data_IF_348394722460
#
_entry.id   IF_348394722460
#
_cell.length_a   1.000
_cell.length_b   1.000
_cell.length_c   1.000
_cell.angle_alpha   90.00
_cell.angle_beta   90.00
_cell.angle_gamma   90.00
#
_symmetry.space_group_name_H-M   'P 1'
#
loop_
_entity.id
_entity.type
_entity.pdbx_description
1 polymer ?
#
# COMPACT_ATOMS: atom_id res chain seq x y z
N UNK A 1 5.85 -8.26 -28.13
CA UNK A 1 5.46 -8.38 -26.81
C UNK A 1 6.86 -7.66 -25.97
N UNK A 2 6.37 -7.18 -24.89
CA UNK A 2 7.68 -6.22 -23.91
C UNK A 2 7.17 -6.43 -22.79
N UNK A 3 8.00 -6.70 -21.60
CA UNK A 3 7.71 -6.93 -20.35
C UNK A 3 8.67 -6.20 -19.58
N UNK A 4 8.29 -4.86 -19.04
CA UNK A 4 8.92 -4.54 -17.82
C UNK A 4 8.67 -5.10 -16.39
N UNK A 5 9.80 -5.18 -15.59
CA UNK A 5 10.08 -5.69 -14.25
C UNK A 5 10.54 -4.77 -13.20
N UNK A 6 9.93 -4.19 -12.46
CA UNK A 6 10.31 -3.20 -10.85
C UNK A 6 11.17 -4.13 -10.29
N UNK A 7 12.46 -3.43 -10.24
CA UNK A 7 13.37 -4.65 -9.30
C UNK A 7 13.69 -3.80 -7.77
N UNK A 8 13.88 -4.91 -6.68
CA UNK A 8 13.84 -4.11 -5.33
C UNK A 8 15.22 -3.23 -5.85
N UNK A 9 15.70 -2.50 -5.44
CA UNK A 9 16.53 -1.31 -5.08
C UNK A 9 17.94 -2.54 -4.67
N UNK A 10 18.05 -2.81 -3.60
CA UNK A 10 19.26 -3.59 -3.08
C UNK A 10 19.48 -5.13 -3.63
N UNK A 11 18.34 -5.93 -3.70
CA UNK A 11 18.56 -7.26 -3.69
C UNK A 11 18.22 -7.70 -5.34
N UNK A 12 17.63 -6.49 -6.28
CA UNK A 12 17.74 -7.18 -7.71
C UNK A 12 16.64 -7.90 -7.83
N UNK A 13 15.95 -8.47 -7.04
CA UNK A 13 14.48 -9.25 -7.28
C UNK A 13 13.23 -8.63 -7.64
N UNK A 14 12.50 -9.15 -8.65
CA UNK A 14 11.28 -8.52 -9.31
C UNK A 14 10.18 -8.32 -8.02
N UNK A 15 9.39 -6.69 -8.09
CA UNK A 15 8.96 -6.60 -7.11
C UNK A 15 7.46 -6.08 -8.20
N UNK A 16 7.32 -6.01 -9.19
CA UNK A 16 6.18 -5.53 -10.07
C UNK A 16 6.59 -5.95 -11.41
N UNK A 17 5.42 -6.48 -12.23
CA UNK A 17 5.48 -6.93 -13.67
C UNK A 17 4.36 -6.20 -14.59
N UNK A 18 4.79 -5.63 -15.43
CA UNK A 18 3.65 -5.22 -16.98
C UNK A 18 4.00 -5.64 -18.14
N UNK A 19 3.56 -6.60 -18.91
CA UNK A 19 3.15 -7.08 -20.29
C UNK A 19 2.12 -6.45 -20.89
N UNK A 20 3.31 -5.76 -21.96
CA UNK A 20 2.47 -4.74 -23.25
C UNK A 20 2.73 -5.31 -25.02
N UNK A 21 1.31 -5.73 -25.51
CA UNK A 21 1.69 -6.39 -26.56
C UNK A 21 1.54 -5.52 -27.67
N UNK A 22 0.51 -4.70 -27.94
CA UNK A 22 0.06 -3.65 -28.50
C UNK A 22 0.70 -2.07 -28.83
N UNK A 23 1.28 -2.10 -27.57
CA UNK A 23 1.57 -0.35 -27.47
C UNK A 23 2.51 -0.20 -27.92
N UNK A 24 2.57 0.83 -29.37
CA UNK A 24 3.67 1.16 -29.65
C UNK A 24 4.50 2.47 -29.22
N UNK A 25 4.39 2.92 -28.36
CA UNK A 25 4.89 3.67 -26.61
C UNK A 25 4.10 3.69 -25.36
N UNK A 26 5.42 3.11 -24.55
CA UNK A 26 5.16 3.03 -22.88
C UNK A 26 5.62 4.26 -22.33
N UNK A 27 4.67 4.80 -21.68
CA UNK A 27 5.38 5.94 -21.04
C UNK A 27 5.45 5.34 -19.34
N UNK A 28 6.97 5.97 -18.61
CA UNK A 28 7.27 5.46 -17.31
C UNK A 28 7.11 6.78 -16.66
N UNK A 29 6.88 7.03 -15.47
CA UNK A 29 6.91 7.98 -15.09
C UNK A 29 5.98 8.36 -13.65
N UNK A 30 5.96 9.37 -12.94
CA UNK A 30 5.02 9.34 -11.70
C UNK A 30 3.58 10.26 -11.83
N UNK A 31 3.40 10.27 -12.77
CA UNK A 31 1.89 11.02 -13.31
C UNK A 31 0.85 9.96 -13.67
N UNK A 32 -0.16 9.84 -13.49
CA UNK A 32 -1.08 9.24 -13.77
C UNK A 32 -1.80 8.70 -14.81
N UNK A 33 -1.57 9.68 -16.22
CA UNK A 33 -1.52 9.25 -17.13
C UNK A 33 -0.34 8.65 -17.75
N UNK A 34 0.68 7.97 -17.36
CA UNK A 34 1.97 7.12 -17.69
C UNK A 34 1.13 5.31 -17.98
N UNK A 35 1.81 4.21 -18.48
CA UNK A 35 1.30 3.05 -18.23
C UNK A 35 1.87 2.53 -17.26
N UNK A 36 2.91 2.92 -16.54
CA UNK A 36 3.90 2.48 -15.45
C UNK A 36 3.86 3.21 -14.87
N UNK A 37 3.20 3.70 -13.58
CA UNK A 37 2.99 4.54 -12.48
C UNK A 37 4.11 4.63 -11.57
N UNK A 38 4.81 5.26 -11.52
CA UNK A 38 6.13 4.72 -10.04
C UNK A 38 6.26 6.06 -9.34
N UNK A 39 5.88 5.95 -8.33
CA UNK A 39 5.35 6.89 -6.97
C UNK A 39 7.07 7.27 -6.29
N UNK A 40 7.69 7.75 -6.54
CA UNK A 40 8.52 8.47 -6.49
C UNK A 40 9.19 9.84 -6.51
N UNK A 41 10.01 10.19 -5.85
CA UNK A 41 10.23 11.98 -5.57
C UNK A 41 11.21 11.99 -6.54
N UNK A 42 12.28 10.98 -6.73
CA UNK A 42 13.14 11.31 -8.22
C UNK A 42 12.83 11.02 -9.32
N UNK A 43 11.47 10.62 -9.74
CA UNK A 43 10.73 10.25 -10.60
C UNK A 43 10.12 11.30 -11.17
N UNK A 44 10.44 11.95 -12.87
CA UNK A 44 10.03 12.99 -13.16
C UNK A 44 8.19 12.40 -13.49
N UNK A 45 7.45 13.10 -13.58
CA UNK A 45 6.31 13.07 -14.22
C UNK A 45 6.17 12.39 -15.58
N UNK A 46 6.71 12.36 -16.56
CA UNK A 46 7.04 11.35 -17.08
C UNK A 46 8.89 11.37 -17.69
N UNK A 47 8.86 10.21 -17.32
CA UNK A 47 10.88 10.31 -17.19
C UNK A 47 11.68 9.27 -18.04
N UNK A 48 10.72 8.26 -18.82
CA UNK A 48 11.13 7.26 -19.69
C UNK A 48 10.15 7.11 -20.56
N UNK A 49 10.09 7.30 -21.57
CA UNK A 49 9.34 6.71 -23.32
C UNK A 49 10.30 5.54 -23.54
N UNK A 50 9.54 4.31 -23.51
CA UNK A 50 10.17 2.74 -24.70
C UNK A 50 9.12 3.22 -25.58
N UNK A 51 10.29 3.57 -26.88
CA UNK A 51 9.15 3.39 -27.80
C UNK A 51 9.24 2.46 -29.01
N UNK A 52 8.45 1.78 -29.82
CA UNK A 52 9.05 0.90 -31.01
C UNK A 52 9.13 1.19 -31.79
N UNK A 53 10.43 0.69 -32.66
CA UNK A 53 10.74 1.46 -33.96
C UNK A 53 10.59 0.06 -34.56
N UNK A 54 10.99 0.39 -36.48
CA UNK A 54 10.59 -0.47 -37.16
C UNK A 54 11.16 -1.60 -36.95
N UNK A 55 12.55 -2.03 -36.70
CA UNK A 55 13.05 -3.22 -36.11
C UNK A 55 13.02 -3.91 -34.44
N UNK A 56 13.43 -2.44 -33.56
CA UNK A 56 13.78 -2.68 -32.23
C UNK A 56 12.99 -2.03 -31.64
N UNK A 57 12.73 -1.94 -30.25
CA UNK A 57 12.59 -1.19 -28.72
C UNK A 57 13.88 -0.09 -29.22
N UNK A 58 13.49 0.96 -28.12
CA UNK A 58 14.70 1.96 -27.69
C UNK A 58 13.75 2.36 -26.23
N UNK A 59 15.18 2.79 -25.44
CA UNK A 59 14.77 3.45 -24.37
C UNK A 59 14.83 5.19 -24.31
N UNK A 60 14.31 6.02 -24.23
CA UNK A 60 14.11 7.48 -24.37
C UNK A 60 14.09 7.85 -22.88
N UNK A 61 14.99 8.80 -22.14
CA UNK A 61 14.77 9.56 -21.23
C UNK A 61 14.30 10.80 -21.43
N UNK A 62 12.89 10.96 -20.51
CA UNK A 62 12.50 12.33 -20.46
C UNK A 62 13.18 13.34 -18.98
N UNK A 63 13.18 12.21 -17.98
CA UNK A 63 13.10 12.74 -17.05
C UNK A 63 14.31 13.84 -16.72
N UNK A 64 14.22 14.94 -16.23
CA UNK A 64 15.37 16.09 -15.62
C UNK A 64 16.56 15.25 -14.77
N UNK A 65 16.28 14.20 -13.77
CA UNK A 65 17.50 13.62 -12.85
C UNK A 65 17.60 12.83 -13.91
N UNK A 66 17.55 12.45 -15.16
CA UNK A 66 18.37 11.54 -15.78
C UNK A 66 17.72 9.44 -15.36
N UNK A 67 18.01 9.22 -16.88
CA UNK A 67 18.27 7.61 -16.70
C UNK A 67 19.20 7.33 -16.74
N UNK A 68 19.90 6.06 -16.21
CA UNK A 68 20.96 5.23 -15.95
C UNK A 68 21.18 4.14 -16.42
N UNK A 69 21.85 3.56 -17.55
CA UNK A 69 22.38 2.30 -17.94
C UNK A 69 23.96 2.30 -17.31
N UNK A 70 24.11 0.98 -16.07
CA UNK A 70 25.35 0.77 -16.03
C UNK A 70 26.25 1.75 -14.97
N UNK A 71 25.36 2.72 -14.48
CA UNK A 71 26.17 3.84 -13.42
C UNK A 71 26.30 5.02 -14.92
N UNK A 72 25.97 4.90 -16.01
CA UNK A 72 25.91 6.28 -16.86
C UNK A 72 25.04 6.99 -17.65
N UNK A 73 24.82 7.91 -16.95
CA UNK A 73 23.14 8.97 -17.98
C UNK A 73 23.28 8.19 -19.56
N UNK A 74 22.30 7.75 -20.20
CA UNK A 74 21.42 7.67 -21.14
C UNK A 74 20.50 8.99 -21.49
N UNK A 75 20.44 9.40 -22.85
CA UNK A 75 19.39 10.01 -23.70
C UNK A 75 18.36 9.31 -24.18
N UNK A 76 19.18 8.47 -25.29
CA UNK A 76 18.39 7.21 -26.21
C UNK A 76 18.92 6.00 -26.16
N UNK A 77 18.30 4.65 -26.06
CA UNK A 77 19.48 3.52 -26.48
C UNK A 77 18.76 2.89 -26.69
N UNK A 78 19.12 1.95 -27.92
CA UNK A 78 18.49 0.69 -28.12
C UNK A 78 18.13 -0.45 -27.14
N UNK A 79 17.11 -1.22 -27.34
CA UNK A 79 16.81 -2.68 -26.24
C UNK A 79 17.27 -3.77 -27.26
N UNK A 80 18.67 -4.47 -26.78
CA UNK A 80 18.64 -5.90 -27.21
C UNK A 80 18.19 -6.81 -26.38
N UNK A 81 17.14 -7.42 -26.54
CA UNK A 81 16.99 -8.43 -25.66
C UNK A 81 16.45 -8.12 -24.39
N UNK A 82 17.64 -7.71 -23.79
CA UNK A 82 17.05 -7.71 -21.95
C UNK A 82 17.84 -6.41 -21.04
N UNK A 83 17.32 -5.54 -20.53
CA UNK A 83 18.18 -4.00 -20.37
C UNK A 83 17.50 -3.75 -18.80
N UNK A 84 18.52 -3.68 -18.49
CA UNK A 84 18.12 -2.48 -16.85
C UNK A 84 18.78 -1.43 -16.65
N UNK A 85 17.83 -0.84 -16.59
CA UNK A 85 18.37 1.05 -16.48
C UNK A 85 17.53 1.71 -15.01
N UNK A 86 18.12 2.61 -14.58
CA UNK A 86 17.52 3.44 -13.21
C UNK A 86 16.58 4.81 -13.82
N UNK A 87 15.99 5.04 -12.83
CA UNK A 87 15.44 6.16 -12.56
C UNK A 87 15.99 7.08 -12.07
N UNK A 88 16.42 8.18 -13.01
CA UNK A 88 17.16 8.94 -11.78
C UNK A 88 18.77 8.17 -10.82
N UNK A 89 19.86 8.99 -10.19
CA UNK A 89 20.52 8.54 -9.51
C UNK A 89 20.68 7.77 -8.24
N UNK A 90 19.62 7.99 -7.64
CA UNK A 90 18.90 6.90 -6.56
C UNK A 90 17.33 6.53 -7.09
N UNK A 91 16.73 6.55 -8.10
CA UNK A 91 15.77 6.19 -8.06
C UNK A 91 15.54 4.58 -8.36
N UNK A 92 14.26 3.90 -8.64
CA UNK A 92 14.27 2.85 -8.92
C UNK A 92 14.59 2.04 -10.42
N UNK A 93 14.85 0.50 -10.30
CA UNK A 93 16.00 0.36 -11.16
C UNK A 93 14.62 -0.80 -11.88
N UNK A 94 14.35 -0.30 -13.48
CA UNK A 94 13.45 -1.25 -13.78
C UNK A 94 13.76 -2.14 -15.14
N UNK A 95 14.16 -3.21 -15.43
CA UNK A 95 14.43 -4.58 -16.16
C UNK A 95 13.44 -4.39 -17.19
N UNK A 96 13.75 -4.65 -18.34
CA UNK A 96 12.69 -4.50 -19.30
C UNK A 96 13.51 -5.87 -20.44
N UNK A 97 12.48 -6.55 -20.45
CA UNK A 97 12.71 -7.90 -21.36
C UNK A 97 11.47 -7.68 -23.17
N UNK A 98 12.63 -7.98 -24.17
CA UNK A 98 11.90 -7.88 -25.44
C UNK A 98 11.65 -9.15 -25.78
N UNK A 99 10.30 -9.36 -25.88
CA UNK A 99 10.39 -10.86 -26.57
C UNK A 99 9.04 -12.12 -25.52
N UNK A 100 8.82 -13.06 -26.08
CA UNK A 100 8.23 -14.10 -24.97
C UNK A 100 9.39 -14.57 -24.09
N UNK A 101 8.75 -14.29 -22.70
CA UNK A 101 9.63 -14.77 -21.66
C UNK A 101 10.28 -16.26 -21.73
N UNK A 102 11.27 -17.15 -21.63
CA UNK A 102 11.16 -18.53 -21.63
C UNK A 102 10.49 -19.34 -19.89
N UNK A 103 9.80 -20.16 -20.31
CA UNK A 103 8.78 -20.57 -19.52
C UNK A 103 10.10 -20.67 -18.70
N UNK A 104 9.43 -20.89 -17.10
CA UNK A 104 10.69 -21.07 -16.32
C UNK A 104 10.84 -22.52 -16.30
N UNK A 105 12.19 -23.01 -16.60
CA UNK A 105 13.04 -24.35 -16.29
C UNK A 105 13.61 -23.89 -15.28
N UNK A 106 14.18 -24.01 -14.41
CA UNK A 106 14.93 -24.64 -12.94
C UNK A 106 16.47 -24.78 -14.07
N UNK A 107 17.33 -23.76 -13.50
CA UNK A 107 18.71 -23.59 -13.69
C UNK A 107 19.41 -22.57 -14.01
N UNK A 108 19.88 -21.57 -12.73
CA UNK A 108 20.68 -20.97 -12.29
C UNK A 108 21.79 -21.20 -13.36
N UNK A 109 22.31 -20.82 -13.79
CA UNK A 109 23.99 -20.44 -14.57
C UNK A 109 24.90 -20.28 -13.46
N UNK A 110 26.08 -21.14 -12.78
CA UNK A 110 26.70 -21.32 -11.70
C UNK A 110 27.79 -20.90 -13.00
N UNK A 111 28.18 -19.36 -12.93
CA UNK A 111 29.50 -19.49 -13.77
C UNK A 111 29.97 -17.73 -13.71
N UNK A 112 29.92 -17.48 -12.21
CA UNK A 112 31.13 -16.49 -12.25
C UNK A 112 32.71 -16.43 -11.79
N UNK A 113 33.63 -16.09 -12.07
CA UNK A 113 34.80 -16.64 -11.66
C UNK A 113 35.09 -16.05 -9.85
N UNK A 114 35.72 -16.62 -9.62
CA UNK A 114 35.94 -16.63 -7.91
C UNK A 114 37.21 -15.75 -7.83
N UNK A 115 37.24 -14.16 -7.81
CA UNK A 115 38.45 -13.49 -7.39
C UNK A 115 38.74 -13.92 -6.43
N UNK A 116 40.27 -14.10 -5.92
CA UNK A 116 40.72 -14.72 -4.13
C UNK A 116 40.29 -13.11 -3.53
N UNK A 117 40.04 -12.74 -2.60
CA UNK A 117 40.31 -11.91 -1.84
C UNK A 117 41.11 -12.39 -0.62
N UNK A 118 42.57 -11.85 -0.82
CA UNK A 118 43.39 -11.83 0.38
C UNK A 118 42.63 -11.27 1.79
N UNK A 119 43.36 -11.98 2.70
CA UNK A 119 43.12 -11.67 4.30
C UNK A 119 44.11 -10.62 4.57
N UNK A 120 43.85 -9.53 4.78
CA UNK A 120 44.80 -8.75 5.86
C UNK A 120 45.51 -8.90 6.86
N UNK A 121 46.57 -9.02 6.96
CA UNK A 121 47.87 -9.50 7.96
C UNK A 121 47.71 -8.58 8.88
N UNK A 122 47.91 -8.94 10.24
CA UNK A 122 47.58 -8.47 11.47
C UNK A 122 48.71 -7.81 11.78
N UNK A 123 49.32 -6.50 12.07
CA UNK A 123 50.77 -5.81 12.67
C UNK A 123 50.13 -5.26 13.68
N UNK A 124 50.67 -5.04 14.94
CA UNK A 124 50.66 -4.31 16.40
C UNK A 124 52.27 -3.49 15.42
N UNK A 125 51.77 -2.37 15.76
CA UNK A 125 53.09 -1.00 16.94
C UNK A 125 52.49 0.16 17.09
N UNK A 126 52.59 0.16 18.38
CA UNK A 126 51.78 1.12 19.23
C UNK A 126 53.40 2.58 18.87
N UNK A 127 53.00 3.82 18.91
CA UNK A 127 53.61 4.68 20.03
C UNK A 127 52.81 5.98 19.66
N UNK A 128 52.45 7.25 21.00
CA UNK A 128 52.87 8.41 21.07
C UNK A 128 52.39 9.54 20.23
N UNK A 129 51.64 10.23 20.91
CA UNK A 129 52.00 11.61 21.69
C UNK A 129 51.97 13.14 20.53
N UNK A 130 51.72 14.10 20.77
CA UNK A 130 51.42 15.21 19.97
C UNK A 130 49.99 15.80 20.03
N UNK A 131 49.44 16.37 20.99
CA UNK A 131 49.13 17.71 21.05
C UNK A 131 49.43 19.42 20.37
N UNK A 132 49.00 20.47 20.99
CA UNK A 132 47.98 20.84 19.70
C UNK A 132 48.86 22.40 18.90
N UNK A 133 47.61 22.95 18.19
CA UNK A 133 47.97 24.73 17.96
C UNK A 133 46.32 25.34 16.84
N UNK A 134 46.19 25.44 17.47
CA UNK A 134 45.16 26.68 17.00
C UNK A 134 44.99 27.66 16.09
N UNK A 135 44.10 28.16 16.27
CA UNK A 135 43.20 29.70 15.20
C UNK A 135 43.72 29.77 13.77
N UNK A 136 42.42 30.23 13.43
CA UNK A 136 42.41 30.78 12.05
C UNK A 136 40.48 31.39 11.86
N UNK A 137 40.00 32.75 12.43
CA UNK A 137 38.36 32.89 12.36
C UNK A 137 38.87 34.06 11.20
N UNK A 138 37.45 34.10 10.59
CA UNK A 138 36.64 35.02 10.24
C UNK A 138 36.51 35.25 8.50
N UNK A 139 36.04 36.34 7.86
CA UNK A 139 34.51 36.29 8.29
C UNK A 139 33.52 36.57 7.63
N UNK A 140 32.52 36.87 7.96
CA UNK A 140 30.94 36.91 7.11
C UNK A 140 31.15 37.63 5.90
N UNK A 141 29.97 38.13 4.98
CA UNK A 141 30.30 39.35 4.15
C UNK A 141 28.40 38.91 3.66
N UNK A 142 27.70 39.63 4.26
CA UNK A 142 26.59 39.66 4.01
C UNK A 142 26.38 40.35 2.48
N UNK A 143 25.52 39.66 1.50
CA UNK A 143 24.28 40.23 0.64
C UNK A 143 23.24 39.98 0.42
N UNK A 144 22.62 41.73 0.61
CA UNK A 144 21.07 41.72 0.63
C UNK A 144 20.50 41.36 -0.60
N UNK A 145 19.54 40.70 -0.49
CA UNK A 145 18.00 40.68 -1.66
C UNK A 145 17.54 42.06 -2.15
N UNK A 146 17.41 42.43 -3.23
CA UNK A 146 15.57 43.05 -3.46
C UNK A 146 14.93 42.50 -3.78
N UNK A 147 13.97 42.82 -2.37
CA UNK A 147 12.18 42.73 -3.17
C UNK A 147 12.13 43.78 -4.40
N UNK A 148 11.14 42.69 -5.26
CA UNK A 148 10.32 43.14 -6.39
C UNK A 148 9.38 42.41 -7.09
N UNK A 149 8.13 42.80 -6.44
CA UNK A 149 6.53 43.06 -7.40
C UNK A 149 6.15 41.75 -8.11
N UNK A 150 4.97 41.77 -7.88
CA UNK A 150 3.64 40.70 -8.52
C UNK A 150 3.29 41.56 -10.01
N UNK A 151 2.85 40.25 -10.55
CA UNK A 151 1.71 40.36 -11.37
C UNK A 151 1.08 39.29 -11.37
N UNK A 152 -0.54 39.89 -11.13
CA UNK A 152 -2.20 39.66 -12.06
C UNK A 152 -2.50 38.41 -12.24
N UNK A 153 -3.54 38.21 -11.81
CA UNK A 153 -4.82 37.25 -11.77
C UNK A 153 -4.51 36.93 -13.27
N UNK A 154 -5.19 36.01 -13.63
CA UNK A 154 -5.69 35.79 -15.19
C UNK A 154 -6.74 34.19 -14.61
N UNK A 155 -7.74 34.33 -14.74
CA UNK A 155 -8.98 33.43 -15.06
C UNK A 155 -8.58 32.40 -16.35
N UNK A 156 -8.47 30.86 -15.86
CA UNK A 156 -8.80 30.14 -16.88
C UNK A 156 -10.16 29.85 -17.76
N UNK A 157 -10.38 30.04 -18.79
CA UNK A 157 -11.81 29.50 -19.43
C UNK A 157 -12.09 28.26 -19.29
N UNK A 158 -13.49 27.98 -19.07
CA UNK A 158 -14.39 26.88 -19.23
C UNK A 158 -14.46 25.89 -20.18
N UNK A 159 -14.70 24.74 -20.17
CA UNK A 159 -14.73 23.75 -20.92
C UNK A 159 -14.09 22.63 -21.42
N UNK A 160 -13.81 21.35 -20.99
CA UNK A 160 -13.41 20.32 -21.65
C UNK A 160 -13.82 19.09 -20.72
N UNK A 161 -14.63 18.03 -20.64
CA UNK A 161 -15.58 17.32 -19.86
C UNK A 161 -14.02 15.88 -20.40
N UNK A 162 -12.94 16.01 -19.60
CA UNK A 162 -12.15 15.04 -19.53
C UNK A 162 -13.12 13.68 -19.15
N UNK A 163 -13.45 12.36 -19.34
CA UNK A 163 -14.22 11.05 -18.44
C UNK A 163 -12.75 11.09 -17.41
N UNK A 164 -13.44 10.63 -16.20
CA UNK A 164 -12.02 10.28 -15.47
C UNK A 164 -12.41 9.14 -15.37
N UNK A 165 -11.47 7.80 -15.82
CA UNK A 165 -11.32 6.52 -15.23
C UNK A 165 -11.89 6.31 -14.06
N UNK A 166 -13.08 6.07 -13.41
CA UNK A 166 -13.34 5.71 -12.15
C UNK A 166 -12.62 4.32 -11.86
N UNK A 167 -11.60 3.50 -11.18
CA UNK A 167 -11.39 2.72 -10.45
C UNK A 167 -11.56 3.10 -8.82
N UNK A 168 -12.63 2.50 -8.27
CA UNK A 168 -13.20 1.78 -7.04
C UNK A 168 -13.71 3.04 -6.03
N UNK A 169 -15.16 3.62 -6.16
CA UNK A 169 -15.71 4.09 -5.44
C UNK A 169 -16.69 3.41 -5.21
N UNK A 170 -17.11 1.92 -4.34
CA UNK A 170 -18.00 1.38 -3.76
C UNK A 170 -18.60 1.34 -2.40
N UNK A 171 -18.15 1.89 -2.10
CA UNK A 171 -18.15 2.04 -0.50
C UNK A 171 -19.17 4.08 -0.43
N UNK A 172 -18.86 4.63 -1.07
CA UNK A 172 -18.98 5.97 -1.32
C UNK A 172 -20.43 6.30 -1.97
N UNK A 173 -21.46 5.65 -2.07
CA UNK A 173 -22.90 6.08 -2.72
C UNK A 173 -23.27 6.45 -1.06
N UNK A 174 -24.02 7.91 -1.76
CA UNK A 174 -24.72 8.48 -0.36
C UNK A 174 -25.61 7.44 0.27
N UNK A 175 -25.20 7.73 1.63
CA UNK A 175 -26.75 6.94 2.15
C UNK A 175 -27.70 7.46 1.82
N UNK A 176 -28.55 6.10 1.08
CA UNK A 176 -30.31 6.45 1.17
C UNK A 176 -30.95 5.44 2.12
N UNK A 177 -29.97 5.08 3.55
CA UNK A 177 -31.11 4.45 4.25
C UNK A 177 -31.88 5.13 5.03
N UNK A 178 -33.38 6.08 4.16
CA UNK A 178 -34.02 6.72 4.64
C UNK A 178 -35.58 6.47 4.48
N UNK A 179 -35.59 5.84 3.54
CA UNK A 179 -37.23 5.68 3.12
C UNK A 179 -37.74 4.52 2.90
N UNK A 180 -38.96 4.19 3.42
CA UNK A 180 -40.17 3.25 3.55
C UNK A 180 -40.22 2.08 2.55
N UNK A 181 -40.23 1.09 3.27
CA UNK A 181 -40.49 0.31 1.95
C UNK A 181 -41.97 0.09 1.37
N UNK A 182 -41.69 0.74 -0.08
CA UNK A 182 -42.92 -0.44 -0.80
C UNK A 182 -42.28 -1.88 -0.98
N UNK A 183 -43.75 -2.60 -1.01
CA UNK A 183 -43.82 -4.00 -1.03
C UNK A 183 -42.31 -4.42 -2.17
N UNK A 184 -41.44 -4.74 -1.90
CA UNK A 184 -40.41 -5.29 -3.10
C UNK A 184 -41.09 -6.12 -4.11
N UNK A 185 -41.86 -7.21 -3.86
CA UNK A 185 -42.47 -7.81 -4.96
C UNK A 185 -43.02 -7.38 -6.20
N UNK A 186 -43.44 -6.17 -5.76
CA UNK A 186 -44.23 -5.32 -7.25
C UNK A 186 -43.45 -3.91 -7.53
N UNK A 187 -42.29 -3.29 -7.02
CA UNK A 187 -41.42 -2.78 -7.52
C UNK A 187 -41.00 -2.50 -9.24
N UNK A 188 -41.19 -1.66 -9.98
CA UNK A 188 -40.80 -1.39 -10.96
C UNK A 188 -39.55 -0.76 -11.92
N UNK A 189 -38.61 -0.82 -10.25
CA UNK A 189 -37.38 0.45 -10.18
C UNK A 189 -37.65 1.40 -11.06
N UNK A 190 -38.82 2.41 -10.90
CA UNK A 190 -38.84 3.72 -11.62
C UNK A 190 -37.78 4.75 -11.69
N UNK A 191 -37.14 5.19 -10.51
CA UNK A 191 -35.96 6.04 -10.02
C UNK A 191 -34.17 5.10 -10.33
N UNK A 192 -34.48 3.91 -10.82
CA UNK A 192 -33.40 3.47 -11.06
C UNK A 192 -32.47 4.23 -12.22
N UNK A 193 -31.55 5.31 -12.19
CA UNK A 193 -31.23 6.28 -12.57
C UNK A 193 -29.48 5.79 -13.11
N UNK A 194 -28.82 5.40 -14.17
CA UNK A 194 -27.39 6.01 -14.50
C UNK A 194 -26.49 4.77 -13.26
N UNK A 195 -25.50 4.83 -12.69
CA UNK A 195 -24.36 3.82 -12.31
C UNK A 195 -25.55 3.05 -10.69
N UNK A 196 -26.52 3.06 -10.12
CA UNK A 196 -27.11 2.73 -8.96
C UNK A 196 -27.14 1.01 -8.88
N UNK A 197 -26.62 0.50 -7.68
CA UNK A 197 -26.20 -0.93 -7.91
C UNK A 197 -27.54 -1.11 -7.29
N UNK A 198 -28.20 -0.69 -6.31
CA UNK A 198 -29.71 -0.78 -5.68
C UNK A 198 -30.67 0.14 -5.87
N UNK A 199 -31.80 -0.35 -5.95
CA UNK A 199 -32.98 0.75 -6.37
C UNK A 199 -33.08 1.29 -5.25
N UNK A 200 -33.27 3.01 -5.09
CA UNK A 200 -33.42 3.60 -4.34
C UNK A 200 -34.80 3.19 -3.51
N UNK A 201 -35.98 2.85 -4.35
CA UNK A 201 -37.41 2.81 -3.68
C UNK A 201 -37.78 1.55 -3.02
N UNK A 202 -37.20 0.06 -3.06
CA UNK A 202 -37.05 -0.88 -2.48
C UNK A 202 -36.03 -1.65 -2.08
N UNK A 203 -34.49 -0.77 -2.21
CA UNK A 203 -33.39 -1.50 -2.12
C UNK A 203 -33.15 -2.77 -2.79
N UNK A 204 -33.61 -3.21 -3.22
CA UNK A 204 -33.17 -4.63 -4.09
C UNK A 204 -32.77 -4.20 -5.36
N UNK A 205 -31.40 -5.17 -5.23
CA UNK A 205 -30.76 -4.96 -6.58
C UNK A 205 -31.00 -5.13 -7.80
N UNK A 206 -30.27 -3.83 -8.78
CA UNK A 206 -30.79 -3.99 -10.44
C UNK A 206 -29.93 -4.80 -11.11
N UNK A 207 -28.92 -5.69 -10.50
CA UNK A 207 -28.11 -6.06 -11.65
C UNK A 207 -27.36 -7.09 -10.52
N UNK A 208 -27.65 -8.16 -11.34
CA UNK A 208 -27.14 -9.13 -10.00
C UNK A 208 -26.02 -10.20 -11.22
N UNK A 209 -24.64 -9.91 -10.86
CA UNK A 209 -23.29 -11.06 -11.48
C UNK A 209 -23.58 -12.27 -11.17
N UNK A 210 -24.01 -12.73 -10.36
CA UNK A 210 -23.88 -14.28 -9.59
C UNK A 210 -24.83 -14.49 -8.48
N UNK A 211 -25.13 -15.48 -8.39
CA UNK A 211 -25.89 -16.25 -6.83
C UNK A 211 -25.07 -17.14 -6.37
N UNK A 212 -24.62 -16.77 -4.94
CA UNK A 212 -24.15 -17.78 -4.17
C UNK A 212 -25.19 -18.05 -3.13
N UNK A 213 -25.63 -19.53 -3.03
CA UNK A 213 -26.53 -19.90 -1.93
C UNK A 213 -27.25 -18.89 -2.07
N UNK A 214 -27.80 -18.31 -0.99
CA UNK A 214 -28.68 -17.30 -0.76
C UNK A 214 -28.36 -15.23 -1.24
N UNK A 215 -27.38 -15.57 -1.64
CA UNK A 215 -26.78 -14.00 -1.52
C UNK A 215 -26.67 -13.79 -3.02
N UNK A 216 -27.12 -12.56 -3.51
CA UNK A 216 -27.07 -12.02 -4.95
C UNK A 216 -25.67 -11.32 -5.13
N UNK A 217 -24.94 -11.87 -5.71
CA UNK A 217 -23.65 -10.86 -5.64
C UNK A 217 -23.46 -9.72 -7.02
N UNK A 218 -23.68 -8.22 -6.35
CA UNK A 218 -23.98 -7.70 -7.30
C UNK A 218 -22.82 -6.77 -8.09
N UNK A 219 -21.30 -7.17 -7.11
CA UNK A 219 -20.18 -6.20 -7.67
C UNK A 219 -19.20 -6.77 -6.76
N UNK A 220 -17.89 -7.09 -7.92
CA UNK A 220 -16.32 -7.15 -6.77
C UNK A 220 -16.06 -5.88 -6.52
N UNK A 221 -15.75 -6.11 -5.24
CA UNK A 221 -15.49 -4.70 -4.90
C UNK A 221 -13.82 -4.73 -4.58
N UNK A 222 -13.24 -5.54 -4.65
CA UNK A 222 -11.80 -5.71 -3.97
C UNK A 222 -10.93 -7.54 -4.79
N UNK A 223 -10.12 -7.23 -5.01
CA UNK A 223 -9.56 -8.46 -5.97
C UNK A 223 -7.96 -8.22 -4.70
N UNK A 224 -7.61 -9.28 -4.11
CA UNK A 224 -5.75 -9.16 -3.89
C UNK A 224 -5.55 -10.84 -4.04
N UNK A 225 -3.96 -10.85 -3.46
CA UNK A 225 -3.40 -12.14 -4.21
C UNK A 225 -4.07 -13.12 -3.84
N UNK A 226 -4.79 -13.33 -2.75
CA UNK A 226 -5.60 -14.65 -2.27
C UNK A 226 -7.23 -14.68 -2.55
N UNK A 227 -7.29 -13.52 -2.91
CA UNK A 227 -9.18 -13.71 -2.57
C UNK A 227 -9.78 -12.54 -2.97
N UNK A 228 -11.11 -12.58 -3.04
CA UNK A 228 -12.04 -11.82 -3.52
C UNK A 228 -12.60 -11.08 -2.67
N UNK A 229 -12.99 -10.14 -2.41
CA UNK A 229 -14.22 -9.52 -2.38
C UNK A 229 -15.49 -8.45 -2.31
N UNK A 230 -16.89 -9.26 -2.40
CA UNK A 230 -17.55 -8.96 -3.22
C UNK A 230 -19.24 -8.18 -2.32
N UNK A 231 -19.71 -6.97 -3.07
CA UNK A 231 -20.91 -6.91 -2.34
C UNK A 231 -22.28 -7.66 -2.98
N UNK A 232 -22.64 -8.35 -1.78
CA UNK A 232 -24.00 -8.58 -2.47
C UNK A 232 -24.88 -8.47 -1.12
N UNK A 233 -26.28 -9.05 -2.14
CA UNK A 233 -27.46 -8.87 -1.44
C UNK A 233 -28.30 -9.73 -0.77
N UNK A 234 -28.87 -9.75 0.30
CA UNK A 234 -29.81 -11.22 0.82
C UNK A 234 -30.81 -10.32 2.05
N UNK A 235 -32.05 -10.83 1.69
CA UNK A 235 -33.52 -10.78 2.48
C UNK A 235 -33.41 -9.09 2.75
N UNK A 236 -33.28 -7.78 2.13
CA UNK A 236 -33.12 -6.85 1.99
C UNK A 236 -32.01 -6.01 2.37
N UNK A 237 -31.07 -6.83 2.74
CA UNK A 237 -29.56 -6.40 3.92
C UNK A 237 -28.49 -6.28 2.84
N UNK A 238 -27.53 -5.20 2.39
CA UNK A 238 -26.04 -5.02 2.28
C UNK A 238 -25.41 -5.72 2.45
N UNK A 239 -24.43 -6.94 2.21
CA UNK A 239 -23.25 -7.62 3.01
C UNK A 239 -22.44 -7.55 1.90
N UNK A 240 -21.06 -7.72 2.82
CA UNK A 240 -19.70 -7.71 2.19
C UNK A 240 -19.68 -9.43 2.14
N UNK A 241 -18.85 -10.65 1.08
CA UNK A 241 -18.85 -11.44 1.02
C UNK A 241 -17.12 -11.47 0.59
N UNK A 242 -16.56 -11.96 1.57
CA UNK A 242 -15.13 -12.68 1.39
C UNK A 242 -14.93 -14.04 0.89
N UNK A 243 -14.36 -14.38 -0.01
CA UNK A 243 -13.89 -15.61 -0.57
C UNK A 243 -12.51 -15.91 -1.44
N UNK A 244 -12.22 -16.92 -1.24
CA UNK A 244 -10.46 -17.56 -1.83
C UNK A 244 -10.88 -17.33 -3.52
N UNK A 245 -9.75 -17.13 -4.19
CA UNK A 245 -9.22 -16.76 -5.84
C UNK A 245 -9.48 -18.57 -6.08
N UNK A 246 -9.80 -19.27 -7.16
CA UNK A 246 -9.84 -20.57 -7.24
C UNK A 246 -8.28 -20.99 -7.69
N UNK A 247 -7.15 -20.52 -7.58
CA UNK A 247 -5.89 -21.19 -7.31
C UNK A 247 -5.32 -21.17 -6.05
N UNK A 248 -5.95 -20.85 -4.56
CA UNK A 248 -6.03 -20.32 -3.57
C UNK A 248 -7.19 -21.53 -2.88
N UNK A 249 -7.70 -22.90 -3.27
CA UNK A 249 -8.61 -23.29 -2.81
C UNK A 249 -7.68 -24.91 -2.36
N UNK A 250 -7.23 -24.67 -1.89
CA UNK A 250 -6.01 -26.29 -1.27
C UNK A 250 -6.60 -25.66 -0.21
N UNK A 251 -6.57 -28.01 0.43
CA UNK A 251 -7.64 -28.19 1.69
C UNK A 251 -6.55 -27.30 2.91
N UNK A 252 -5.29 -26.98 3.24
CA UNK A 252 -4.58 -26.49 3.71
C UNK A 252 -5.27 -24.62 4.09
N UNK A 253 -4.82 -23.73 2.84
CA UNK A 253 -5.93 -22.93 3.06
C UNK A 253 -7.10 -22.87 2.91
N UNK A 254 -7.89 -23.38 2.78
CA UNK A 254 -9.60 -23.66 3.17
C UNK A 254 -9.57 -23.73 4.81
N UNK A 255 -8.40 -24.94 4.98
CA UNK A 255 -9.10 -24.95 6.33
C UNK A 255 -8.26 -23.84 7.35
N UNK A 256 -7.22 -23.04 6.83
CA UNK A 256 -7.42 -22.17 8.10
C UNK A 256 -7.99 -20.51 7.66
N UNK A 257 -9.05 -20.60 6.40
CA UNK A 257 -9.77 -19.61 6.18
C UNK A 257 -11.19 -19.97 7.21
N UNK A 258 -11.25 -21.18 6.99
CA UNK A 258 -11.66 -21.89 7.67
C UNK A 258 -11.70 -21.81 9.15
N UNK A 259 -10.95 -21.48 10.09
CA UNK A 259 -10.48 -21.80 10.99
C UNK A 259 -10.41 -20.16 11.62
N UNK A 260 -9.87 -19.25 10.70
CA UNK A 260 -10.10 -17.67 11.25
C UNK A 260 -11.75 -17.06 10.87
N UNK A 261 -12.76 -17.56 10.07
CA UNK A 261 -13.67 -17.03 9.77
C UNK A 261 -14.58 -17.80 10.99
N UNK A 262 -14.57 -18.64 11.75
CA UNK A 262 -15.13 -18.86 12.62
C UNK A 262 -14.87 -18.45 13.98
N UNK A 263 -13.54 -18.11 14.50
CA UNK A 263 -12.83 -17.20 14.98
C UNK A 263 -13.81 -15.28 15.38
N UNK A 264 -14.16 -15.00 13.84
CA UNK A 264 -14.48 -13.34 13.50
C UNK A 264 -16.17 -14.03 13.56
N UNK A 265 -16.76 -15.04 13.66
CA UNK A 265 -18.32 -14.86 14.08
C UNK A 265 -18.62 -15.15 15.21
N UNK A 266 -17.44 -15.09 16.43
CA UNK A 266 -17.72 -14.95 17.37
C UNK A 266 -17.61 -13.58 17.92
N UNK A 267 -17.19 -12.18 17.48
CA UNK A 267 -16.02 -11.23 17.49
C UNK A 267 -17.64 -10.27 17.82
N UNK A 268 -17.45 -9.23 18.97
CA UNK A 268 -18.05 -8.47 18.82
C UNK A 268 -18.01 -7.30 19.18
N UNK A 269 -17.49 -6.43 18.46
CA UNK A 269 -16.78 -4.89 18.91
C UNK A 269 -17.08 -3.70 17.75
N UNK A 270 -17.43 -2.39 18.55
CA UNK A 270 -17.35 -1.20 17.74
C UNK A 270 -16.48 -1.01 16.64
N UNK A 271 -14.89 -1.65 16.65
CA UNK A 271 -14.15 -1.65 15.82
C UNK A 271 -14.56 -2.35 14.72
N UNK A 272 -15.24 -3.34 14.54
CA UNK A 272 -15.43 -3.85 13.91
C UNK A 272 -16.58 -4.03 13.39
N UNK A 273 -16.93 -4.98 11.92
CA UNK A 273 -17.92 -5.06 10.98
C UNK A 273 -18.37 -6.36 11.60
N UNK A 274 -20.24 -6.61 11.89
CA UNK A 274 -20.80 -7.63 12.30
C UNK A 274 -20.34 -8.75 11.70
N UNK A 275 -19.72 -9.88 11.73
CA UNK A 275 -19.56 -11.31 10.56
C UNK A 275 -21.03 -12.06 10.99
N UNK A 276 -21.66 -12.27 10.27
CA UNK A 276 -22.66 -12.85 10.10
C UNK A 276 -23.33 -14.35 9.91
N UNK A 277 -22.35 -14.97 8.90
CA UNK A 277 -22.70 -16.14 8.05
C UNK A 277 -20.94 -16.84 7.45
N UNK A 278 -20.76 -18.04 7.71
CA UNK A 278 -19.86 -19.04 6.86
C UNK A 278 -20.52 -19.66 6.05
N UNK A 279 -20.16 -20.11 4.96
CA UNK A 279 -20.51 -21.62 4.01
C UNK A 279 -19.84 -21.70 3.44
N UNK A 280 -19.86 -23.07 3.06
CA UNK A 280 -19.04 -23.06 1.95
C UNK A 280 -20.21 -24.03 0.82
N UNK A 281 -19.68 -23.48 -0.53
CA UNK A 281 -20.33 -23.77 -1.98
C UNK A 281 -19.66 -24.33 -2.79
N UNK A 282 -19.51 -25.52 -3.40
CA UNK A 282 -18.36 -26.33 -4.44
C UNK A 282 -16.95 -26.53 -3.85
N UNK A 283 -17.01 -26.69 -2.78
CA UNK A 283 -15.64 -26.32 -1.60
C UNK A 283 -14.94 -24.99 -1.78
N UNK A 284 -15.84 -23.93 -1.47
CA UNK A 284 -15.12 -22.37 -1.80
C UNK A 284 -15.87 -22.35 -0.43
N UNK A 285 -15.14 -21.43 0.46
CA UNK A 285 -15.62 -20.93 1.21
C UNK A 285 -16.12 -19.54 1.29
N UNK A 286 -16.58 -18.90 2.11
CA UNK A 286 -17.28 -17.63 2.15
C UNK A 286 -17.41 -17.40 3.77
N UNK A 287 -16.84 -15.87 3.54
CA UNK A 287 -17.31 -15.33 4.82
C UNK A 287 -17.93 -13.91 4.91
N UNK A 288 -18.90 -13.57 5.73
CA UNK A 288 -19.75 -13.17 5.31
C UNK A 288 -20.02 -11.78 6.51
N UNK A 289 -19.82 -10.76 5.93
CA UNK A 289 -19.92 -9.18 7.00
C UNK A 289 -20.97 -8.27 6.72
N UNK A 290 -21.19 -7.18 7.51
CA UNK A 290 -22.04 -6.24 7.13
C UNK A 290 -21.35 -5.25 6.29
N UNK A 291 -21.58 -4.38 5.47
CA UNK A 291 -21.54 -3.44 4.97
C UNK A 291 -20.99 -2.07 5.70
N UNK A 292 -19.76 -1.66 5.50
CA UNK A 292 -18.82 -0.69 6.72
C UNK A 292 -19.39 0.69 5.64
N UNK A 293 -20.19 1.65 5.98
CA UNK A 293 -20.43 2.77 5.20
C UNK A 293 -19.09 3.40 5.45
N UNK A 294 -18.70 4.66 4.66
CA UNK A 294 -18.10 5.42 5.12
C UNK A 294 -16.70 5.10 4.05
N UNK A 295 -15.36 6.27 4.26
CA UNK A 295 -14.46 6.15 3.47
C UNK A 295 -13.01 5.33 3.99
N UNK A 296 -12.16 4.47 3.34
CA UNK A 296 -11.06 4.09 4.05
C UNK A 296 -10.12 5.72 4.31
N UNK A 297 -9.32 5.61 5.35
CA UNK A 297 -8.64 6.90 5.69
C UNK A 297 -7.23 7.15 4.60
N UNK A 298 -7.18 5.86 3.66
CA UNK A 298 -6.31 6.37 2.25
C UNK A 298 -7.26 7.17 1.44
N UNK A 299 -8.71 6.88 0.96
CA UNK A 299 -9.27 7.89 0.55
C UNK A 299 -9.60 9.03 0.90
N UNK A 300 -9.90 9.40 2.53
CA UNK A 300 -9.93 10.88 3.22
C UNK A 300 -8.78 11.55 2.54
N UNK A 301 -7.42 11.02 2.74
CA UNK A 301 -6.33 11.75 3.25
C UNK A 301 -5.81 12.24 1.33
N UNK A 302 -6.33 11.03 0.47
CA UNK A 302 -6.21 11.72 -0.90
C UNK A 302 -7.13 12.81 -1.58
N UNK A 303 -8.11 12.22 -0.54
CA UNK A 303 -9.27 13.32 -1.32
C UNK A 303 -9.45 14.66 -0.49
N UNK A 304 -9.41 14.89 0.67
CA UNK A 304 -9.41 15.98 1.58
C UNK A 304 -8.10 16.34 2.53
N UNK A 305 -6.86 15.62 1.97
CA UNK A 305 -5.22 15.62 2.55
C UNK A 305 -5.26 15.38 3.64
N UNK A 306 -3.76 15.64 4.31
CA UNK A 306 -3.77 14.78 5.65
C UNK A 306 -4.62 15.01 6.76
N UNK A 307 -4.16 14.23 8.09
CA UNK A 307 -5.18 14.49 8.94
C UNK A 307 -4.10 15.56 9.64
N UNK A 308 -5.10 16.29 10.84
CA UNK A 308 -4.23 16.79 11.56
C UNK A 308 -3.91 15.63 12.82
N UNK A 309 -2.71 16.37 14.04
CA UNK A 309 -2.25 15.85 14.96
C UNK A 309 -3.31 14.67 15.84
N UNK A 310 -4.29 15.57 16.22
CA UNK A 310 -4.94 15.56 17.14
C UNK A 310 -6.39 13.87 16.16
N UNK A 311 -6.22 14.80 14.74
CA UNK A 311 -7.64 13.50 14.43
C UNK A 311 -6.39 12.16 14.06
N UNK A 312 -5.37 12.54 13.85
CA UNK A 312 -4.61 11.01 13.07
C UNK A 312 -4.29 10.32 14.83
N UNK A 313 -4.05 11.06 15.82
CA UNK A 313 -4.08 10.26 17.41
C UNK A 313 -5.36 9.55 17.58
N UNK A 314 -6.41 10.49 17.75
CA UNK A 314 -7.72 9.86 17.65
C UNK A 314 -7.88 8.79 17.20
N UNK A 315 -7.74 8.43 15.42
CA UNK A 315 -7.59 7.30 14.89
C UNK A 315 -7.10 6.31 15.33
N UNK A 316 -5.99 6.18 15.29
CA UNK A 316 -5.09 5.10 15.82
C UNK A 316 -5.48 4.94 17.47
N UNK A 317 -5.55 5.54 18.20
CA UNK A 317 -5.68 5.18 19.57
C UNK A 317 -6.88 4.01 19.31
N UNK A 318 -8.30 4.42 18.52
CA UNK A 318 -9.15 3.68 18.65
C UNK A 318 -9.02 2.01 17.80
N UNK A 319 -7.57 2.48 16.66
CA UNK A 319 -7.11 1.16 16.06
C UNK A 319 -6.86 0.45 17.07
N UNK A 320 -6.19 1.18 18.41
CA UNK A 320 -5.30 0.15 18.99
C UNK A 320 -6.50 -0.57 20.10
N UNK A 321 -7.52 0.07 20.41
CA UNK A 321 -8.01 -0.50 21.23
C UNK A 321 -9.24 -1.93 20.40
N UNK A 322 -9.71 -1.47 19.68
CA UNK A 322 -9.90 -2.94 18.72
C UNK A 322 -8.62 -3.79 18.37
N UNK A 323 -7.33 -3.36 18.28
CA UNK A 323 -6.30 -4.45 18.30
C UNK A 323 -5.85 -5.16 19.13
N UNK A 324 -5.96 -4.33 20.66
CA UNK A 324 -6.28 -5.26 21.57
C UNK A 324 -7.08 -6.05 22.36
N UNK A 325 -8.69 -5.54 21.44
CA UNK A 325 -9.67 -6.89 22.29
C UNK A 325 -9.49 -7.95 20.85
N UNK A 326 -8.86 -7.60 19.70
CA UNK A 326 -8.39 -8.67 18.86
C UNK A 326 -7.39 -9.83 19.58
N UNK A 327 -5.89 -9.04 19.98
CA UNK A 327 -5.00 -9.63 20.20
C UNK A 327 -5.44 -10.22 22.02
N UNK A 328 -5.93 -10.28 22.65
CA UNK A 328 -7.09 -11.06 23.92
C UNK A 328 -7.63 -11.70 23.88
N UNK A 329 -7.96 -12.35 22.47
CA UNK A 329 -8.48 -13.30 22.12
C UNK A 329 -7.54 -14.61 22.56
N UNK A 330 -8.57 -15.84 22.69
CA UNK A 330 -7.78 -17.16 22.56
C UNK A 330 -8.28 -18.48 21.44
N UNK A 331 -7.67 -18.52 20.50
CA UNK A 331 -6.28 -18.19 19.83
C UNK A 331 -6.35 -16.55 19.80
N UNK A 332 -5.13 -15.87 20.31
CA UNK A 332 -4.79 -14.79 19.68
C UNK A 332 -4.86 -14.30 18.33
N UNK A 333 -6.07 -13.40 17.79
CA UNK A 333 -6.19 -13.33 16.42
C UNK A 333 -5.80 -11.85 15.67
N UNK A 334 -4.83 -12.17 14.92
CA UNK A 334 -3.96 -11.18 14.28
C UNK A 334 -4.74 -10.42 12.85
N UNK A 335 -4.57 -9.04 12.72
CA UNK A 335 -5.27 -8.80 10.99
C UNK A 335 -4.24 -9.06 10.27
N UNK A 336 -2.93 -9.29 10.12
CA UNK A 336 -2.03 -9.30 9.15
C UNK A 336 -1.88 -8.32 7.94
N UNK A 337 -3.17 -7.34 8.06
CA UNK A 337 -2.21 -6.65 6.63
C UNK A 337 -3.31 -5.52 6.97
N UNK A 338 -2.84 -4.70 8.08
CA UNK A 338 -3.52 -3.22 8.69
C UNK A 338 -2.92 -2.60 7.17
N UNK A 339 -3.03 -1.15 7.45
CA UNK A 339 -3.16 -0.47 5.92
C UNK A 339 -4.26 0.83 5.97
N UNK A 340 -3.95 1.93 5.44
CA UNK A 340 -5.13 3.30 5.74
C UNK A 340 -6.39 2.49 4.94
N UNK A 341 -6.25 1.28 3.48
CA UNK A 341 -6.97 0.89 2.79
C UNK A 341 -7.78 0.06 3.61
N UNK A 342 -7.46 -0.64 4.53
CA UNK A 342 -8.46 -1.28 5.89
C UNK A 342 -8.74 -0.78 6.80
N UNK A 343 -9.00 0.67 7.01
CA UNK A 343 -9.32 1.52 8.23
C UNK A 343 -10.36 2.64 7.81
N UNK A 344 -11.62 2.07 8.06
CA UNK A 344 -13.24 2.71 7.27
C UNK A 344 -13.53 3.78 8.01
N UNK A 345 -13.06 5.11 8.14
CA UNK A 345 -14.24 6.01 9.05
C UNK A 345 -15.16 6.58 8.26
N UNK A 346 -15.94 6.58 9.03
CA UNK A 346 -17.57 7.25 8.94
C UNK A 346 -17.82 8.23 9.85
N UNK A 347 -18.12 9.04 9.31
CA UNK A 347 -18.46 10.63 9.56
C UNK A 347 -19.78 10.33 10.98
N UNK A 348 -20.13 9.87 10.68
CA UNK A 348 -21.03 9.60 11.75
C UNK A 348 -21.21 9.03 13.06
N UNK A 349 -19.76 8.30 13.13
CA UNK A 349 -18.84 7.37 14.01
C UNK A 349 -17.84 7.90 14.33
N UNK A 350 -17.16 8.44 15.36
CA UNK A 350 -15.95 9.02 15.28
C UNK A 350 -14.66 7.88 15.45
N UNK A 351 -14.89 6.73 15.60
CA UNK A 351 -14.40 5.41 15.43
C UNK A 351 -13.52 4.40 13.96
N UNK A 352 -12.76 4.45 13.44
CA UNK A 352 -12.28 3.86 12.35
C UNK A 352 -12.75 2.36 12.98
N UNK A 353 -13.41 1.82 11.83
CA UNK A 353 -13.99 0.41 11.83
C UNK A 353 -12.71 -0.38 10.77
N UNK A 354 -12.22 -1.65 11.63
CA UNK A 354 -11.37 -2.52 10.98
C UNK A 354 -11.96 -3.40 9.79
N UNK A 355 -11.54 -3.30 8.57
CA UNK A 355 -12.08 -4.34 7.66
C UNK A 355 -10.35 -5.39 6.92
N UNK A 356 -10.98 -6.05 5.89
CA UNK A 356 -9.62 -6.89 5.86
C UNK A 356 -9.09 -8.12 5.98
N UNK A 357 -10.07 -8.44 6.84
CA UNK A 357 -10.01 -9.70 7.92
C UNK A 357 -9.87 -11.15 6.70
N UNK A 358 -9.14 -12.17 6.90
CA UNK A 358 -8.76 -13.16 6.05
C UNK A 358 -7.78 -12.66 5.22
N UNK A 359 -6.85 -12.40 4.99
CA UNK A 359 -6.16 -11.90 4.14
C UNK A 359 -4.77 -13.11 3.87
N UNK A 360 -4.63 -13.92 4.66
CA UNK A 360 -3.52 -14.90 4.79
C UNK A 360 -2.56 -15.08 3.82
N UNK A 361 -1.95 -13.65 4.10
CA UNK A 361 -0.71 -13.27 3.50
C UNK A 361 0.63 -14.45 3.63
N UNK A 362 0.57 -15.08 4.59
CA UNK A 362 1.67 -15.58 5.73
C UNK A 362 1.74 -16.98 4.57
N UNK A 363 0.63 -17.31 4.37
CA UNK A 363 0.73 -18.47 3.30
C UNK A 363 1.13 -17.89 1.92
N UNK A 364 0.78 -16.91 1.10
CA UNK A 364 1.34 -16.77 -0.19
C UNK A 364 2.56 -15.75 -0.05
N UNK A 365 3.61 -15.89 0.92
CA UNK A 365 4.72 -15.48 1.59
C UNK A 365 5.86 -16.54 0.01
N UNK A 366 5.45 -16.92 -0.61
CA UNK A 366 6.51 -17.78 -1.19
C UNK A 366 6.60 -17.49 -2.66
N UNK A 367 5.25 -16.78 -3.00
CA UNK A 367 5.29 -16.37 -4.31
C UNK A 367 5.08 -14.93 -4.54
N UNK A 368 6.32 -14.26 -5.03
CA UNK A 368 6.82 -12.89 -5.59
C UNK A 368 4.98 -11.72 -5.22
N UNK A 369 4.93 -11.64 -3.86
CA UNK A 369 4.39 -10.48 -3.98
C UNK A 369 4.73 -9.52 -3.58
N UNK A 370 4.50 -8.27 -4.14
CA UNK A 370 5.04 -6.87 -3.44
C UNK A 370 5.28 -6.79 -2.07
N UNK A 371 6.20 -6.22 -1.41
CA UNK A 371 6.32 -6.71 0.09
C UNK A 371 5.48 -5.33 0.47
N UNK A 372 4.44 -4.68 1.10
CA UNK A 372 4.03 -3.46 1.68
C UNK A 372 4.56 -2.99 2.18
N UNK A 373 4.73 -1.15 2.22
CA UNK A 373 5.47 -0.63 3.57
C UNK A 373 5.03 -1.00 4.32
N UNK A 374 3.76 -1.37 4.99
CA UNK A 374 2.88 -1.95 6.48
C UNK A 374 3.18 -3.18 6.49
N UNK A 375 4.35 -4.29 5.77
CA UNK A 375 4.53 -5.26 6.29
C UNK A 375 5.68 -5.45 7.10
N UNK A 376 5.66 -6.32 8.33
CA UNK A 376 6.97 -6.05 9.16
C UNK A 376 7.71 -6.96 8.85
N UNK A 377 8.98 -6.77 8.43
CA UNK A 377 10.22 -7.74 8.55
C UNK A 377 9.87 -9.52 8.91
N UNK A 378 9.86 -9.84 9.93
CA UNK A 378 9.56 -10.96 10.55
C UNK A 378 8.13 -11.49 9.80
N UNK A 379 7.12 -10.75 9.54
CA UNK A 379 6.23 -11.18 8.80
C UNK A 379 6.63 -12.04 7.37
N UNK A 380 7.37 -11.48 6.81
CA UNK A 380 8.30 -11.77 5.77
C UNK A 380 8.40 -13.60 5.66
N UNK A 381 9.14 -13.69 6.91
CA UNK A 381 9.57 -14.73 7.18
C UNK A 381 8.42 -15.89 7.79
N UNK A 382 7.38 -15.56 7.90
CA UNK A 382 6.18 -16.31 8.44
C UNK A 382 5.44 -16.51 9.76
N UNK A 383 6.39 -15.47 10.30
CA UNK A 383 6.15 -15.05 11.81
C UNK A 383 4.76 -14.73 12.09
N UNK A 384 3.69 -14.96 13.43
CA UNK A 384 2.97 -14.05 13.65
C UNK A 384 3.06 -14.08 15.01
N UNK A 385 2.83 -12.78 15.03
CA UNK A 385 2.93 -12.44 16.78
C UNK A 385 2.00 -11.01 16.45
N UNK A 386 1.74 -10.41 17.59
CA UNK A 386 1.33 -9.35 18.11
C UNK A 386 1.39 -7.94 17.54
N UNK A 387 3.13 -8.37 17.53
CA UNK A 387 4.26 -7.33 16.92
C UNK A 387 3.81 -7.09 15.14
N UNK A 388 3.61 -7.50 14.91
CA UNK A 388 3.56 -7.53 13.28
C UNK A 388 2.41 -6.39 12.78
N UNK A 389 1.05 -6.60 13.57
CA UNK A 389 0.27 -5.51 13.29
C UNK A 389 0.28 -4.46 14.28
N UNK A 390 1.08 -4.27 15.39
CA UNK A 390 2.33 -2.83 15.62
C UNK A 390 3.22 -2.52 15.03
N UNK A 391 3.79 -2.61 14.54
CA UNK A 391 4.66 -2.25 13.41
C UNK A 391 4.05 -1.81 12.52
N UNK A 392 2.59 -2.12 11.73
CA UNK A 392 1.85 -1.29 10.17
C UNK A 392 1.61 0.35 10.83
N UNK A 393 0.71 0.03 12.85
CA UNK A 393 0.30 1.24 12.97
C UNK A 393 1.68 2.51 12.99
N UNK A 394 3.55 2.47 12.62
CA UNK A 394 4.32 3.59 12.44
C UNK A 394 3.79 4.11 10.82
N UNK A 395 3.85 2.62 9.64
CA UNK A 395 4.00 3.61 8.53
C UNK A 395 2.25 4.36 8.35
N UNK A 396 1.71 3.74 8.93
CA UNK A 396 -0.21 4.23 8.91
C UNK A 396 -0.19 5.76 9.57
N UNK A 397 0.98 5.90 10.75
CA UNK A 397 0.57 7.17 11.56
C UNK A 397 1.28 8.18 9.95
N UNK A 398 2.76 7.79 9.57
CA UNK A 398 3.57 8.72 9.15
C UNK A 398 2.26 8.86 7.89
N UNK A 399 1.85 7.78 7.55
CA UNK A 399 0.70 8.64 6.01
C UNK A 399 -0.33 9.62 6.35
N UNK A 400 -0.87 8.91 7.01
CA UNK A 400 -2.06 9.97 7.72
C UNK A 400 -1.47 11.25 8.72
N UNK A 401 -0.06 11.80 8.78
CA UNK A 401 0.29 13.12 8.89
C UNK A 401 0.94 13.74 7.35
N UNK A 402 1.29 12.96 7.19
CA UNK A 402 2.02 13.71 6.02
C UNK A 402 1.71 13.26 4.52
N UNK A 403 0.49 12.27 3.71
CA UNK A 403 0.01 12.07 2.60
C UNK A 403 1.39 11.54 1.95
N UNK A 404 2.38 10.89 2.66
CA UNK A 404 3.51 10.38 1.67
C UNK A 404 3.56 9.09 1.52
N UNK A 405 3.69 8.33 0.81
CA UNK A 405 3.96 6.99 0.63
C UNK A 405 5.15 6.62 2.13
N UNK A 406 4.48 5.81 2.69
CA UNK A 406 5.73 5.04 3.64
C UNK A 406 7.04 4.56 3.01
N UNK A 407 6.70 4.07 1.75
CA UNK A 407 7.71 3.24 1.24
C UNK A 407 9.36 4.18 0.98
N UNK A 408 8.89 6.09 0.80
CA UNK A 408 9.66 6.72 0.63
C UNK A 408 10.67 7.21 1.60
N UNK A 409 10.70 5.99 3.05
CA UNK A 409 11.04 6.30 4.03
C UNK A 409 11.98 5.23 4.32
N UNK A 410 11.64 3.75 3.85
CA UNK A 410 12.71 2.62 4.29
C UNK A 410 14.03 3.05 3.22
N UNK A 411 15.34 2.91 4.08
CA UNK A 411 16.50 2.98 3.45
C UNK A 411 17.32 1.93 3.92
N UNK A 412 18.57 1.52 3.33
CA UNK A 412 19.58 1.16 3.89
C UNK A 412 20.62 2.28 4.35
N UNK A 413 21.05 2.02 5.69
CA UNK A 413 21.86 2.94 6.25
C UNK A 413 22.78 1.92 6.98
N UNK A 414 23.70 2.78 8.18
CA UNK A 414 24.25 2.32 8.93
C UNK A 414 23.88 0.72 9.93
N UNK A 415 22.66 1.15 10.11
CA UNK A 415 21.72 0.41 11.07
C UNK A 415 21.03 -0.47 10.41
N UNK A 416 21.20 -0.86 8.78
CA UNK A 416 20.42 -1.78 8.04
C UNK A 416 19.24 -1.27 7.32
N UNK A 417 18.89 -1.97 6.43
CA UNK A 417 17.01 -1.68 5.83
C UNK A 417 15.92 -1.70 6.87
N UNK A 418 15.73 -0.23 7.45
CA UNK A 418 14.40 0.01 7.98
C UNK A 418 14.02 1.65 7.40
N UNK A 419 12.67 1.56 8.35
CA UNK A 419 11.94 2.74 8.13
C UNK A 419 12.60 3.66 8.76
N UNK A 420 13.25 4.99 8.62
CA UNK A 420 13.54 5.64 9.06
C UNK A 420 12.70 7.16 9.55
N UNK A 421 12.11 6.94 10.51
CA UNK A 421 10.96 7.88 10.82
C UNK A 421 11.56 9.57 10.60
N UNK A 422 13.04 9.90 11.52
CA UNK A 422 13.48 11.25 11.28
C UNK A 422 14.15 11.80 10.24
N UNK A 423 13.63 11.33 8.89
CA UNK A 423 13.79 11.68 7.59
C UNK A 423 12.41 12.22 7.02
N UNK A 424 11.55 12.15 7.93
CA UNK A 424 10.10 11.98 7.66
C UNK A 424 9.56 14.06 7.50
N UNK A 425 9.76 14.95 6.25
CA UNK A 425 10.10 16.22 6.62
C UNK A 425 8.26 16.62 7.52
N UNK A 426 8.68 17.47 8.51
CA UNK A 426 7.75 18.21 9.17
C UNK A 426 6.94 17.29 10.05
N UNK A 427 7.80 15.57 10.71
CA UNK A 427 7.48 15.06 11.51
C UNK A 427 7.82 15.17 12.67
N UNK A 428 6.94 15.85 14.03
CA UNK A 428 7.28 16.28 15.57
C UNK A 428 8.62 15.42 15.85
N UNK A 429 9.45 15.34 16.96
CA UNK A 429 9.74 14.62 17.57
C UNK A 429 9.31 13.49 18.53
N UNK A 430 8.04 13.33 18.89
CA UNK A 430 7.36 12.77 19.69
C UNK A 430 7.03 11.69 18.95
N UNK A 431 6.72 11.82 17.80
CA UNK A 431 5.88 11.44 16.59
C UNK A 431 7.35 10.10 15.93
N UNK A 432 8.27 10.87 15.75
CA UNK A 432 9.68 9.96 15.48
C UNK A 432 9.65 8.84 16.07
N UNK A 433 10.01 9.17 17.61
CA UNK A 433 10.34 8.34 19.00
C UNK A 433 9.31 7.16 18.62
N UNK A 434 7.71 7.46 18.66
CA UNK A 434 6.80 6.44 18.84
C UNK A 434 6.65 5.30 17.41
N UNK A 435 6.65 6.45 15.99
CA UNK A 435 7.08 5.54 14.99
C UNK A 435 8.53 4.56 14.66
N UNK A 436 9.45 5.41 15.31
CA UNK A 436 10.87 4.45 15.62
C UNK A 436 10.67 3.07 16.45
N UNK A 437 9.88 3.48 17.30
CA UNK A 437 9.89 2.25 18.08
C UNK A 437 8.83 0.68 17.82
N UNK A 438 8.00 1.73 16.95
CA UNK A 438 6.78 0.32 16.14
C UNK A 438 7.45 0.12 15.25
N UNK A 439 8.58 0.34 14.11
CA UNK A 439 9.06 -0.09 13.28
C UNK A 439 10.28 -0.51 13.78
N UNK A 440 10.81 -0.67 15.29
CA UNK A 440 11.99 -1.46 15.04
C UNK A 440 11.76 -2.90 14.33
N UNK A 441 12.96 -3.16 13.42
CA UNK A 441 13.47 -4.28 13.18
C UNK A 441 13.19 -5.91 13.73
N UNK A 442 13.70 -5.58 15.13
CA UNK A 442 13.71 -6.38 16.64
C UNK A 442 11.98 -6.21 17.20
N UNK A 443 10.85 -7.40 16.89
CA UNK A 443 9.67 -7.70 17.57
C UNK A 443 9.85 -6.86 19.20
N UNK A 444 10.58 -7.36 19.65
CA UNK A 444 11.03 -7.27 21.29
C UNK A 444 11.03 -6.00 21.61
N UNK A 445 11.94 -5.28 21.07
CA UNK A 445 12.08 -3.88 21.02
C UNK A 445 10.81 -2.86 21.06
N UNK A 446 9.24 -3.88 20.34
CA UNK A 446 8.45 -2.48 19.93
C UNK A 446 6.98 -2.64 21.09
N UNK A 447 6.46 -2.14 21.24
CA UNK A 447 5.77 -2.21 22.36
C UNK A 447 4.94 -3.10 22.67
N UNK A 448 4.62 -3.65 23.87
CA UNK A 448 4.16 -5.28 24.00
C UNK A 448 2.90 -5.55 23.95
N UNK A 449 1.83 -4.11 23.63
CA UNK A 449 0.72 -4.33 22.98
C UNK A 449 0.04 -3.11 22.58
N UNK A 450 -1.29 -3.11 22.00
CA UNK A 450 -1.65 -1.95 21.39
C UNK A 450 -1.99 -1.33 22.31
N UNK A 451 -2.63 -1.20 23.32
CA UNK A 451 -2.93 -0.44 24.54
C UNK A 451 -1.70 0.54 25.47
N UNK A 452 -0.26 -0.30 25.12
CA UNK A 452 0.88 1.06 25.37
C UNK A 452 1.26 1.89 23.93
N UNK A 453 1.09 1.02 22.84
CA UNK A 453 0.48 2.31 21.83
C UNK A 453 -0.04 3.25 22.03
N UNK A 454 -1.39 3.24 22.29
CA UNK A 454 -2.21 4.33 22.86
C UNK A 454 -2.09 5.12 23.79
N UNK A 455 -1.21 4.40 24.77
CA UNK A 455 -0.83 5.12 25.72
C UNK A 455 0.03 6.09 25.33
N UNK A 456 1.26 6.03 24.73
CA UNK A 456 2.16 6.70 24.54
C UNK A 456 1.65 7.65 23.67
N UNK A 457 0.59 7.42 22.40
CA UNK A 457 0.47 8.75 21.31
C UNK A 457 -1.04 9.72 22.44
N UNK A 458 -1.60 9.31 23.48
CA UNK A 458 -2.58 9.95 24.19
C UNK A 458 -1.39 10.79 24.77
N UNK A 459 -0.31 10.48 25.47
CA UNK A 459 0.75 11.56 26.12
C UNK A 459 1.50 12.99 25.26
N UNK A 460 1.41 12.14 24.05
CA UNK A 460 1.56 13.71 23.23
C UNK A 460 0.80 14.56 23.54
N UNK A 461 -0.62 14.48 22.97
CA UNK A 461 -1.45 14.38 22.80
C UNK A 461 -1.79 16.14 24.13
N UNK A 462 -1.20 15.46 25.75
CA UNK A 462 -1.62 16.28 26.40
C UNK A 462 -0.74 17.28 26.75
N UNK A 463 0.71 17.51 25.89
CA UNK A 463 2.13 18.16 26.05
C UNK A 463 2.12 19.04 25.00
N UNK A 464 1.36 19.18 23.76
CA UNK A 464 0.88 19.77 22.73
C UNK A 464 -0.19 20.85 22.86
#
# INVERSE_FOLDING_TARGET
MITLTLLHPIQSIPVQHWTFEHEPVIRIGRSTDNHVILYSAVVSRHHVELRRGDSQWEVVSLGANGTYVDGKRITQMPIEGSIVFRLARSGPNIQVHVGALPAATDKLPSNLPAQKMKPPLSGIATDEAGEPTQSGEAPLTNLSIPVTSQPEEEEPPSGVLTQRSTAMDVENEPDQDGLLATNPANCTHPRAQGNTLFCPDCGQPLQVMQTVGDYQIVKTVRQDAIGVTQLAWRNGQNVVLRTLKPEWQQPETVEAFTQQAKQLLALEHPGLPHFSDFFVVEGRPYLVRSRVHGQSLQQRVSQRGTLTQAEAIASIVQVCDTLDYLHQQSPSLLHEDLKPENLIHNAAVSSPTIVGFVSLKSLAMGEQTAVSPYTAPEQQQGQKTVAVDLFALGPILVYLLTGESPSAFYAQREQGFRFYPEYVPGLATEFVTIVRRLTSPQPEERYASAKEVAAALLDISITA
#
